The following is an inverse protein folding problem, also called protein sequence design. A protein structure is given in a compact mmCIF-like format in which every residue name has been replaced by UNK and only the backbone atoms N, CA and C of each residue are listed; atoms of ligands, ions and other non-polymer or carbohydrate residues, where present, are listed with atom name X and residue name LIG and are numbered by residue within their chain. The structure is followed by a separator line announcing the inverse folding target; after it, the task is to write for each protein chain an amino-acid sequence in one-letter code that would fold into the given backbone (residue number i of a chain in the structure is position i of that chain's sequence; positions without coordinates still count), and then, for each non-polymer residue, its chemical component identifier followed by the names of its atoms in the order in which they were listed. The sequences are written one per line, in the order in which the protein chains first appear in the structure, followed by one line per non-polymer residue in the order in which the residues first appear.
data_IF_134443054950
#
_entry.id   IF_134443054950
#
_cell.length_a   1.000
_cell.length_b   1.000
_cell.length_c   1.000
_cell.angle_alpha   90.00
_cell.angle_beta   90.00
_cell.angle_gamma   90.00
#
_symmetry.space_group_name_H-M   'P 1'
#
loop_
_entity.id
_entity.type
_entity.pdbx_description
1 polymer ?
#
# COMPACT_ATOMS: atom_id res chain seq x y z
N UNK A 1 10.00 -3.13 -5.52
CA UNK A 1 10.15 -1.16 -5.40
C UNK A 1 8.93 -0.90 -6.36
N UNK A 2 8.69 0.12 -5.36
CA UNK A 2 7.65 1.34 -5.68
C UNK A 2 8.02 1.69 -7.00
N UNK A 3 7.00 1.91 -8.40
CA UNK A 3 7.90 2.53 -8.96
C UNK A 3 6.81 3.74 -9.57
N UNK A 4 5.16 3.85 -8.60
CA UNK A 4 4.71 4.98 -9.60
C UNK A 4 3.47 5.27 -7.94
N UNK A 5 3.14 6.39 -7.64
CA UNK A 5 1.67 6.78 -6.55
C UNK A 5 0.60 7.11 -7.66
N UNK A 6 0.13 6.88 -7.43
CA UNK A 6 -1.75 6.98 -7.46
C UNK A 6 -1.98 8.85 -6.87
N UNK A 7 -1.31 8.60 -5.72
CA UNK A 7 -1.93 9.90 -5.39
C UNK A 7 -1.01 10.44 -4.26
N UNK A 8 -0.62 11.73 -4.58
CA UNK A 8 0.37 13.03 -4.08
C UNK A 8 0.41 12.35 -2.53
N UNK A 9 -0.53 12.63 -1.53
CA UNK A 9 -0.92 11.89 -0.05
C UNK A 9 0.01 10.95 -0.01
N UNK A 10 -0.14 9.82 -0.80
CA UNK A 10 0.78 8.43 -0.44
C UNK A 10 2.20 8.68 -0.35
N UNK A 11 2.54 9.55 -1.66
CA UNK A 11 3.65 9.83 -1.92
C UNK A 11 4.57 10.09 -0.78
N UNK A 12 3.54 11.40 -0.09
CA UNK A 12 4.50 12.45 0.95
C UNK A 12 4.46 11.34 2.09
N UNK A 13 3.47 10.74 2.56
CA UNK A 13 3.83 9.54 3.38
C UNK A 13 5.30 8.67 2.93
N UNK A 14 5.38 8.16 2.40
CA UNK A 14 6.64 7.39 1.82
C UNK A 14 7.80 7.93 2.04
N UNK A 15 7.53 9.31 1.50
CA UNK A 15 8.70 10.61 1.71
C UNK A 15 9.07 10.96 3.36
N UNK A 16 8.78 10.68 4.24
CA UNK A 16 8.15 11.28 5.41
C UNK A 16 7.76 12.54 5.77
N UNK A 17 6.73 12.55 5.14
CA UNK A 17 6.11 13.72 5.03
C UNK A 17 4.89 13.70 5.49
N UNK A 18 4.45 14.26 6.76
CA UNK A 18 2.90 14.41 7.11
C UNK A 18 1.64 14.86 6.07
N UNK A 19 1.06 13.67 5.96
CA UNK A 19 -0.19 14.01 5.05
C UNK A 19 -1.25 14.77 5.86
N UNK A 20 -2.26 15.77 5.38
CA UNK A 20 -3.23 16.74 5.84
C UNK A 20 -4.35 15.97 5.69
N UNK A 21 -4.78 14.96 4.66
CA UNK A 21 -5.65 14.38 4.20
C UNK A 21 -5.93 12.92 5.29
N UNK A 22 -4.78 12.01 5.20
CA UNK A 22 -4.73 10.97 6.06
C UNK A 22 -4.84 11.01 8.03
N UNK A 23 -5.32 10.27 8.42
CA UNK A 23 -5.66 10.22 10.01
C UNK A 23 -3.94 10.01 10.43
N UNK A 24 -3.90 10.94 11.05
CA UNK A 24 -2.35 10.89 12.03
C UNK A 24 -2.10 9.64 12.34
N UNK A 25 -2.58 8.84 12.85
CA UNK A 25 -2.36 7.69 13.62
C UNK A 25 -1.87 6.11 12.53
N UNK A 26 -2.49 6.41 11.21
CA UNK A 26 -2.64 5.61 10.42
C UNK A 26 -0.97 5.66 9.50
N UNK A 27 -0.37 7.15 9.69
CA UNK A 27 0.75 7.12 8.94
C UNK A 27 1.48 6.25 9.06
N UNK A 28 2.18 6.60 10.61
CA UNK A 28 3.29 5.52 10.75
C UNK A 28 2.97 3.95 10.20
N UNK A 29 2.64 3.61 10.12
CA UNK A 29 1.94 1.93 10.13
C UNK A 29 1.74 1.67 8.71
N UNK A 30 1.17 3.10 7.60
CA UNK A 30 1.40 3.11 5.93
C UNK A 30 2.81 3.25 6.00
N UNK A 31 3.63 4.29 6.79
CA UNK A 31 4.77 4.44 5.96
C UNK A 31 6.10 3.07 6.08
N UNK A 32 5.83 2.28 7.29
CA UNK A 32 6.56 0.89 7.51
C UNK A 32 5.81 0.13 6.42
N UNK A 33 4.52 -0.15 6.03
CA UNK A 33 3.97 -1.09 4.84
C UNK A 33 4.82 -0.44 3.24
N UNK A 34 4.85 1.21 3.15
CA UNK A 34 5.16 1.02 2.23
C UNK A 34 6.90 1.13 2.29
N UNK A 35 7.17 0.82 3.03
CA UNK A 35 8.65 1.07 2.87
C UNK A 35 8.99 -0.47 2.32
N UNK A 36 7.92 -1.63 3.30
CA UNK A 36 7.83 -2.97 3.06
C UNK A 36 7.97 -3.10 1.34
N UNK A 37 6.80 -2.57 1.38
CA UNK A 37 6.27 -3.14 -0.23
C UNK A 37 7.16 -2.60 -1.11
N UNK A 38 8.01 -1.22 -1.15
CA UNK A 38 9.50 -1.04 -1.83
C UNK A 38 10.40 -1.95 -2.36
N UNK A 39 10.96 -2.93 -0.82
CA UNK A 39 12.05 -3.39 -0.50
C UNK A 39 11.25 -5.15 -0.91
N UNK A 40 9.96 -5.50 -1.26
CA UNK A 40 9.90 -6.42 -1.51
C UNK A 40 10.21 -7.24 -3.36
N UNK A 41 10.86 -8.14 -3.15
CA UNK A 41 11.13 -8.80 -4.51
C UNK A 41 10.25 -9.59 -5.24
N UNK A 42 9.22 -10.36 -4.98
CA UNK A 42 8.44 -10.83 -4.81
C UNK A 42 6.82 -11.04 -4.01
N UNK A 43 5.66 -11.05 -4.44
CA UNK A 43 4.92 -10.48 -4.05
C UNK A 43 4.37 -11.51 -2.69
N UNK A 44 4.22 -12.77 -2.70
CA UNK A 44 4.38 -13.50 -1.64
C UNK A 44 5.16 -13.22 -0.45
N UNK A 45 6.49 -12.46 -0.49
CA UNK A 45 7.02 -11.85 0.96
C UNK A 45 5.97 -10.58 1.32
N UNK A 46 5.05 -10.10 1.08
CA UNK A 46 3.83 -9.55 1.79
C UNK A 46 2.99 -10.23 2.33
N UNK A 47 2.97 -11.63 2.38
CA UNK A 47 2.21 -12.74 3.22
C UNK A 47 2.71 -12.36 4.78
N UNK A 48 3.93 -11.90 5.05
CA UNK A 48 4.45 -11.71 6.39
C UNK A 48 4.80 -10.77 6.16
N UNK A 49 4.60 -9.98 7.15
CA UNK A 49 3.60 -10.36 8.48
C UNK A 49 2.04 -10.81 7.97
N UNK A 50 1.58 -11.62 8.89
CA UNK A 50 0.30 -11.84 8.39
C UNK A 50 -0.72 -11.09 8.48
N UNK A 51 -0.60 -9.99 9.52
CA UNK A 51 -1.51 -8.68 9.54
C UNK A 51 -1.72 -8.17 8.18
N UNK A 52 -0.45 -8.30 7.43
CA UNK A 52 -0.96 -7.69 6.23
C UNK A 52 -2.03 -8.19 5.34
N UNK A 53 -2.53 -9.32 5.37
CA UNK A 53 -3.58 -10.31 4.79
C UNK A 53 -3.74 -9.63 3.53
N UNK A 54 -2.61 -10.05 2.78
CA UNK A 54 -2.60 -9.76 0.94
C UNK A 54 -3.57 -10.36 0.37
N UNK A 55 -4.40 -9.61 -0.24
CA UNK A 55 -5.57 -9.86 -1.14
C UNK A 55 -5.53 -9.04 -2.73
N UNK A 56 -5.66 -10.29 -3.35
CA UNK A 56 -5.81 -9.68 -4.71
C UNK A 56 -7.85 -9.01 -5.23
N UNK A 57 -7.66 -7.89 -5.14
CA UNK A 57 -8.87 -7.43 -5.85
C UNK A 57 -9.47 -8.04 -6.90
N UNK A 58 -10.69 -8.04 -6.30
CA UNK A 58 -11.93 -8.99 -8.22
C UNK A 58 -12.65 -7.74 -8.25
N UNK A 59 -13.20 -8.17 -9.51
CA UNK A 59 -14.18 -7.63 -10.13
C UNK A 59 -13.68 -6.53 -11.03
N UNK A 60 -14.50 -4.99 -10.88
CA UNK A 60 -13.79 -3.66 -11.51
C UNK A 60 -12.67 -3.12 -10.78
N UNK A 61 -11.87 -4.03 -9.94
CA UNK A 61 -10.71 -4.00 -9.62
C UNK A 61 -9.77 -5.14 -9.49
N UNK A 62 -9.70 -5.52 -10.60
CA UNK A 62 -9.12 -7.05 -10.91
C UNK A 62 -7.66 -6.29 -11.60
N UNK A 63 -6.51 -6.95 -10.92
CA UNK A 63 -5.10 -6.94 -11.19
C UNK A 63 -4.48 -5.73 -10.04
N UNK A 64 -5.50 -5.36 -9.31
CA UNK A 64 -4.99 -4.87 -8.15
C UNK A 64 -4.86 -5.74 -7.07
N UNK A 65 -4.20 -5.66 -6.14
CA UNK A 65 -3.26 -5.92 -4.90
C UNK A 65 -3.41 -4.85 -3.65
N UNK A 66 -3.88 -5.14 -2.16
CA UNK A 66 -4.00 -4.47 -1.41
C UNK A 66 -3.52 -5.04 0.05
N UNK A 67 -3.11 -4.47 1.12
CA UNK A 67 -2.44 -4.84 2.46
C UNK A 67 -3.23 -3.67 3.27
N UNK A 68 -3.24 -4.47 4.37
CA UNK A 68 -3.94 -4.04 5.19
C UNK A 68 -3.19 -3.28 6.07
N UNK A 69 -3.57 -1.88 6.51
CA UNK A 69 -3.09 -0.63 7.68
C UNK A 69 -3.65 -0.98 9.13
N UNK A 70 -5.14 -1.03 9.07
CA UNK A 70 -5.62 -1.26 9.97
C UNK A 70 -7.28 -1.77 9.41
N UNK A 71 -8.50 -1.64 10.06
CA UNK A 71 -9.70 -2.33 9.87
C UNK A 71 -10.33 -1.69 8.45
N UNK A 72 -10.03 0.16 8.35
CA UNK A 72 -10.37 0.84 7.52
C UNK A 72 -9.82 0.96 6.92
N UNK A 73 -8.55 1.11 6.69
CA UNK A 73 -7.35 1.71 5.47
C UNK A 73 -6.65 0.58 4.95
N UNK A 74 -6.48 0.79 3.77
CA UNK A 74 -5.46 -0.56 3.02
C UNK A 74 -4.65 0.28 2.09
N UNK A 75 -3.35 -0.16 1.97
CA UNK A 75 -2.28 0.60 0.57
C UNK A 75 -2.59 -0.45 -0.89
N UNK A 76 -3.39 -0.04 -1.51
CA UNK A 76 -3.70 -0.47 -2.72
C UNK A 76 -2.92 -0.43 -3.92
N UNK A 77 -2.32 -1.34 -4.88
CA UNK A 77 -1.16 -1.04 -6.01
C UNK A 77 -1.41 -2.05 -6.74
N UNK A 78 -0.59 -2.07 -8.15
CA UNK A 78 -0.85 -3.03 -8.84
C UNK A 78 0.55 -3.78 -9.09
N UNK A 79 0.83 -4.66 -9.31
CA UNK A 79 1.87 -5.53 -9.35
C UNK A 79 2.44 -6.21 -10.42
N UNK A 80 3.41 -5.23 -11.32
CA UNK A 80 3.71 -6.11 -12.49
C UNK A 80 5.18 -6.25 -12.06
N UNK A 81 5.52 -7.14 -13.27
CA UNK A 81 7.28 -7.48 -13.35
C UNK A 81 7.92 -7.28 -12.11
N UNK A 82 7.63 -7.84 -11.15
CA UNK A 82 8.32 -7.45 -9.64
C UNK A 82 8.39 -6.17 -8.64
N UNK A 83 7.37 -5.08 -9.28
CA UNK A 83 7.28 -4.20 -8.94
C UNK A 83 5.57 -3.40 -8.62
N UNK A 84 6.13 -2.46 -7.65
CA UNK A 84 4.47 -1.62 -7.42
C UNK A 84 4.45 -0.88 -8.41
N UNK A 85 3.21 -0.13 -8.74
CA UNK A 85 2.29 0.97 -9.53
C UNK A 85 1.45 1.20 -8.53
N UNK A 86 1.10 2.44 -9.40
CA UNK A 86 -0.41 2.81 -8.91
C UNK A 86 -0.17 3.05 -7.15
N UNK A 87 0.54 2.98 -6.52
CA UNK A 87 0.43 2.86 -4.84
C UNK A 87 -0.74 3.88 -4.71
N UNK A 88 -2.03 3.71 -3.87
CA UNK A 88 -2.43 4.70 -3.02
C UNK A 88 -2.65 3.86 -1.84
N UNK A 89 -3.07 5.17 -0.49
CA UNK A 89 -3.77 4.59 0.34
C UNK A 89 -5.02 4.97 0.25
N UNK A 90 -6.06 3.87 0.80
CA UNK A 90 -7.57 4.12 0.30
C UNK A 90 -7.83 3.61 1.69
N UNK A 91 -9.34 4.24 1.74
CA UNK A 91 -10.39 4.23 2.76
C UNK A 91 -11.52 2.77 2.04
N UNK A 92 -11.62 1.34 3.02
CA UNK A 92 -12.27 0.39 2.51
C UNK A 92 -14.07 0.25 2.90
N UNK A 93 -14.04 1.73 3.45
CA UNK A 93 -15.62 1.55 3.46
C UNK A 93 -16.16 2.52 2.16
#
# INVERSE_FOLDING_TARGET
MIISFKCKETEKIFGRVISKKFPFEIQKIALRKLWMLDAVTEINALRIPPSNRLEALKGKRKGVWSIRINDQWRICFKWENNNATEVQITDYH
#
